data_IF_950951306143
#
_entry.id   IF_950951306143
#
_cell.length_a   1.000
_cell.length_b   1.000
_cell.length_c   1.000
_cell.angle_alpha   90.00
_cell.angle_beta   90.00
_cell.angle_gamma   90.00
#
_symmetry.space_group_name_H-M   'P 1'
#
loop_
_entity.id
_entity.type
_entity.pdbx_description
1 polymer ?
#
# COMPACT_ATOMS: atom_id res chain seq x y z
N UNK A 1 -8.95 20.11 -8.20
CA UNK A 1 -9.81 19.74 -6.55
C UNK A 1 -9.24 20.66 -5.69
N UNK A 2 -9.97 20.05 -4.45
CA UNK A 2 -8.90 21.93 -3.87
C UNK A 2 -7.59 21.78 -2.75
N UNK A 3 -6.57 20.36 -3.38
CA UNK A 3 -5.80 20.25 -2.85
C UNK A 3 -5.01 19.06 -3.61
N UNK A 4 -3.21 18.96 -3.66
CA UNK A 4 -2.34 18.58 -4.29
C UNK A 4 -2.03 17.09 -3.50
N UNK A 5 -2.36 16.30 -4.72
CA UNK A 5 -1.99 14.68 -4.21
C UNK A 5 -1.02 14.47 -3.60
N UNK A 6 -0.16 13.81 -2.40
CA UNK A 6 0.92 13.84 -2.40
C UNK A 6 1.15 12.42 -1.66
N UNK A 7 1.18 11.39 -2.66
CA UNK A 7 1.38 9.51 -2.62
C UNK A 7 1.98 9.16 -1.55
N UNK A 8 3.31 9.43 -1.62
CA UNK A 8 5.07 9.65 -0.91
C UNK A 8 4.17 9.95 0.65
N UNK A 9 3.95 11.20 1.03
CA UNK A 9 3.71 11.63 2.25
C UNK A 9 2.59 11.19 2.74
N UNK A 10 1.32 10.46 1.84
CA UNK A 10 -0.32 10.07 2.61
C UNK A 10 0.69 8.75 2.59
N UNK A 11 1.21 7.89 2.24
CA UNK A 11 1.85 7.00 2.68
C UNK A 11 2.59 6.98 3.98
N UNK A 12 3.84 7.76 4.05
CA UNK A 12 3.87 7.78 5.55
C UNK A 12 2.87 8.56 7.11
N UNK A 13 2.46 8.97 6.53
CA UNK A 13 0.78 9.69 7.05
C UNK A 13 0.56 8.17 7.69
N UNK A 14 0.08 7.60 6.80
CA UNK A 14 -1.12 6.44 7.01
C UNK A 14 -0.59 5.04 8.13
N UNK A 15 0.99 4.66 7.18
CA UNK A 15 1.58 4.39 8.03
C UNK A 15 1.87 4.55 9.53
N UNK A 16 2.13 5.82 10.14
CA UNK A 16 1.88 6.35 11.13
C UNK A 16 0.85 6.36 11.96
N UNK A 17 0.09 6.70 11.72
CA UNK A 17 -1.34 6.16 12.09
C UNK A 17 -2.09 4.77 12.05
N UNK A 18 -1.62 3.81 11.52
CA UNK A 18 -1.99 2.05 11.53
C UNK A 18 -0.82 2.35 12.75
N UNK A 19 0.30 2.60 12.93
CA UNK A 19 1.19 2.29 14.36
C UNK A 19 0.33 2.71 15.85
N UNK A 20 -0.03 4.27 15.53
CA UNK A 20 -1.19 4.83 16.68
C UNK A 20 -2.18 4.22 16.79
N UNK A 21 -3.12 3.41 16.35
CA UNK A 21 -3.99 2.73 15.98
C UNK A 21 -4.02 1.01 16.74
N UNK A 22 -2.35 0.86 16.37
CA UNK A 22 -2.50 -0.88 16.54
C UNK A 22 -2.12 -0.91 18.09
N UNK A 23 -1.22 0.17 18.60
CA UNK A 23 -0.78 0.79 19.90
C UNK A 23 -2.09 1.04 20.78
N UNK A 24 -3.29 1.60 20.44
CA UNK A 24 -4.46 1.60 20.75
C UNK A 24 -5.32 0.25 20.54
N UNK A 25 -5.36 -0.72 20.37
CA UNK A 25 -5.79 -1.96 20.32
C UNK A 25 -6.80 -1.79 19.15
N UNK A 26 -6.65 -1.03 18.09
CA UNK A 26 -7.86 -0.72 17.03
C UNK A 26 -7.53 -1.17 16.01
N UNK A 27 -6.95 -2.75 15.94
CA UNK A 27 -6.57 -3.62 14.96
C UNK A 27 -7.24 -3.01 13.50
N UNK A 28 -8.60 -3.44 13.26
CA UNK A 28 -9.14 -3.23 12.28
C UNK A 28 -8.25 -2.03 11.39
N UNK A 29 -9.38 -1.08 12.58
CA UNK A 29 -8.49 0.11 11.40
C UNK A 29 -7.08 0.66 11.03
N UNK A 30 -5.86 -0.17 12.10
CA UNK A 30 -4.85 0.03 12.09
C UNK A 30 -4.70 -0.66 10.78
N UNK A 31 -4.78 -2.21 10.52
CA UNK A 31 -5.07 -3.26 9.51
C UNK A 31 -4.95 -2.04 7.87
N UNK A 32 -6.40 -1.68 8.35
CA UNK A 32 -6.76 -0.81 6.96
C UNK A 32 -5.62 0.78 6.67
N UNK A 33 -4.93 1.07 7.41
CA UNK A 33 -4.19 1.94 7.49
C UNK A 33 -2.92 1.37 7.24
N UNK A 34 -2.31 0.17 7.18
CA UNK A 34 -1.13 -0.40 6.92
C UNK A 34 -1.34 -0.34 5.39
N UNK A 35 -2.04 -1.35 4.76
CA UNK A 35 -2.53 -1.27 3.82
C UNK A 35 -3.02 -0.49 2.52
N UNK A 36 -3.25 0.88 2.99
CA UNK A 36 -3.56 2.08 2.63
C UNK A 36 -2.25 2.84 1.88
N UNK A 37 -1.14 2.73 3.39
CA UNK A 37 0.08 3.31 3.35
C UNK A 37 0.73 2.57 2.39
N UNK A 38 0.64 1.63 1.69
CA UNK A 38 1.60 0.16 0.90
C UNK A 38 0.87 0.59 -0.30
N UNK A 39 -0.17 0.74 -0.80
CA UNK A 39 -1.02 1.08 -1.80
C UNK A 39 -0.39 3.10 -2.08
N UNK A 40 -0.41 3.73 -1.29
CA UNK A 40 0.52 5.42 -1.80
C UNK A 40 1.61 5.16 -2.14
N UNK A 41 2.47 4.34 -1.10
CA UNK A 41 3.79 3.66 -1.59
C UNK A 41 4.35 3.20 -2.93
N UNK A 42 3.51 1.97 -3.50
CA UNK A 42 3.46 1.99 -4.96
C UNK A 42 3.20 2.48 -6.17
N UNK A 43 1.89 3.47 -5.82
CA UNK A 43 1.34 4.17 -6.61
C UNK A 43 2.26 5.87 -6.77
N UNK A 44 3.65 6.01 -5.88
CA UNK A 44 4.42 6.91 -5.74
C UNK A 44 5.16 6.40 -6.92
N UNK A 45 5.78 5.07 -6.29
CA UNK A 45 7.13 4.08 -7.00
C UNK A 45 6.67 4.22 -8.64
N UNK A 46 5.44 3.59 -9.13
CA UNK A 46 5.01 3.45 -10.10
C UNK A 46 5.15 4.71 -11.14
N UNK A 47 4.72 6.27 -10.34
CA UNK A 47 4.66 7.75 -11.13
C UNK A 47 6.46 7.73 -11.40
N UNK A 48 7.38 7.77 -10.42
CA UNK A 48 8.93 7.66 -10.57
C UNK A 48 9.49 6.62 -11.32
N UNK A 49 8.90 5.37 -11.80
CA UNK A 49 9.06 4.13 -13.14
C UNK A 49 8.26 4.51 -14.17
N UNK A 50 7.47 6.35 -14.23
CA UNK A 50 7.52 6.56 -15.73
C UNK A 50 5.54 6.07 -15.79
N UNK A 51 4.99 6.04 -15.01
CA UNK A 51 3.47 5.08 -15.16
C UNK A 51 2.78 6.56 -15.29
N UNK A 52 1.74 6.72 -16.14
CA UNK A 52 1.21 8.16 -16.23
C UNK A 52 -0.05 8.14 -15.26
N UNK A 53 -0.49 9.17 -14.79
CA UNK A 53 -1.50 9.68 -13.90
C UNK A 53 -2.67 9.46 -14.53
N UNK A 54 -3.02 8.94 -15.18
CA UNK A 54 -4.44 8.14 -15.79
C UNK A 54 -3.99 6.70 -16.36
N UNK A 55 -3.43 6.35 -16.20
CA UNK A 55 -3.34 4.88 -15.82
C UNK A 55 -4.30 4.65 -14.68
N UNK A 56 -5.24 3.44 -15.14
CA UNK A 56 -5.74 2.89 -14.38
C UNK A 56 -5.33 2.63 -12.85
N UNK A 57 -4.09 1.88 -13.11
CA UNK A 57 -3.37 1.03 -12.33
C UNK A 57 -3.22 1.94 -11.00
N UNK A 58 -2.90 3.73 -11.25
CA UNK A 58 -2.90 4.56 -10.11
C UNK A 58 -4.12 5.13 -9.25
N UNK A 59 -5.20 4.41 -9.67
CA UNK A 59 -5.96 4.72 -8.55
C UNK A 59 -6.56 3.17 -8.27
N UNK A 60 -6.54 2.16 -8.72
CA UNK A 60 -6.69 1.19 -8.32
C UNK A 60 -6.26 0.49 -6.54
N UNK A 61 -7.38 -0.30 -6.28
CA UNK A 61 -6.92 -0.88 -4.87
C UNK A 61 -6.31 -2.23 -4.53
N UNK A 62 -5.86 -2.57 -3.78
CA UNK A 62 -5.59 -4.39 -3.50
C UNK A 62 -6.86 -4.91 -3.38
N UNK A 63 -7.26 -6.22 -4.04
CA UNK A 63 -6.43 -6.91 -4.75
C UNK A 63 -5.81 -6.53 -6.11
N UNK A 64 -6.57 -5.49 -6.75
CA UNK A 64 -6.47 -5.69 -8.34
C UNK A 64 -5.59 -4.56 -8.59
N UNK A 65 -5.16 -3.72 -7.58
CA UNK A 65 -3.63 -2.75 -8.06
C UNK A 65 -2.50 -3.74 -7.89
N UNK A 66 -2.38 -4.95 -7.77
CA UNK A 66 -1.12 -6.08 -7.75
C UNK A 66 -0.89 -5.98 -9.59
N UNK A 67 -2.10 -6.75 -9.90
CA UNK A 67 -2.19 -6.87 -11.39
C UNK A 67 -2.37 -5.68 -12.01
N UNK A 68 -2.30 -4.86 -11.89
CA UNK A 68 -2.62 -3.80 -13.16
C UNK A 68 -1.38 -2.86 -12.41
N UNK A 69 -0.52 -2.77 -11.77
CA UNK A 69 0.72 -2.02 -11.16
C UNK A 69 1.66 -3.10 -12.32
N UNK A 70 1.74 -4.02 -11.71
CA UNK A 70 2.65 -5.18 -12.91
C UNK A 70 2.62 -5.13 -14.60
N UNK A 71 1.52 -4.87 -14.74
CA UNK A 71 1.24 -4.73 -16.43
C UNK A 71 1.60 -3.16 -16.57
N UNK A 72 1.80 -2.07 -16.41
CA UNK A 72 1.85 -0.81 -15.77
C UNK A 72 3.53 -0.45 -16.32
N UNK A 73 4.10 -0.95 -15.00
CA UNK A 73 5.84 -0.83 -14.63
C UNK A 73 6.74 -1.77 -15.88
N UNK A 74 7.77 -0.64 -16.22
CA UNK A 74 8.65 -1.08 -17.04
C UNK A 74 9.97 -0.62 -16.94
N UNK A 75 10.94 -1.60 -17.36
CA UNK A 75 12.20 -0.92 -17.37
C UNK A 75 12.92 -1.00 -15.89
N UNK A 76 14.43 -0.52 -15.71
CA UNK A 76 15.03 -1.09 -14.99
C UNK A 76 15.04 -0.27 -13.70
N UNK A 77 14.29 1.01 -13.47
CA UNK A 77 13.61 1.34 -12.61
C UNK A 77 12.66 1.18 -11.42
N UNK A 78 11.74 0.14 -12.36
CA UNK A 78 10.75 -0.74 -11.94
C UNK A 78 11.27 -2.00 -11.22
N UNK A 79 12.24 -2.17 -11.15
CA UNK A 79 12.85 -3.48 -10.30
C UNK A 79 12.61 -3.82 -8.88
N UNK A 80 13.47 -2.65 -8.35
CA UNK A 80 12.92 -3.01 -6.89
C UNK A 80 11.20 -3.13 -6.46
N UNK A 81 10.23 -2.17 -7.30
CA UNK A 81 8.88 -2.31 -7.37
C UNK A 81 8.42 -3.91 -7.31
N UNK A 82 8.80 -4.63 -8.92
CA UNK A 82 8.73 -5.63 -9.23
C UNK A 82 9.18 -6.91 -8.59
N UNK A 83 10.61 -6.57 -7.83
CA UNK A 83 10.57 -7.33 -6.95
C UNK A 83 9.50 -7.60 -5.24
N UNK A 84 9.16 -6.53 -5.27
CA UNK A 84 8.36 -6.90 -3.82
C UNK A 84 6.68 -7.02 -4.60
N UNK A 85 6.16 -6.50 -5.18
CA UNK A 85 4.80 -7.47 -6.15
C UNK A 85 4.84 -8.57 -6.27
N UNK A 86 6.11 -9.55 -7.03
CA UNK A 86 5.76 -10.41 -7.41
C UNK A 86 5.70 -11.13 -5.95
N UNK A 87 6.36 -11.29 -4.59
CA UNK A 87 5.80 -11.68 -3.59
C UNK A 87 4.64 -12.57 -3.53
N UNK A 88 4.54 -13.88 -3.21
CA UNK A 88 3.16 -14.56 -3.01
C UNK A 88 2.65 -13.94 -1.85
N UNK A 89 2.92 -13.64 -1.04
CA UNK A 89 2.50 -13.48 0.12
C UNK A 89 1.94 -11.73 -0.04
N UNK A 90 2.72 -10.96 -0.53
CA UNK A 90 2.06 -9.27 -0.10
C UNK A 90 0.91 -8.75 -0.48
N UNK A 91 0.78 -8.43 0.56
CA UNK A 91 -0.47 -7.75 0.93
C UNK A 91 -1.64 -8.61 0.68
N UNK A 92 -1.48 -10.07 1.08
CA UNK A 92 -2.36 -11.04 1.12
C UNK A 92 -3.32 -11.34 1.71
N UNK A 93 -4.78 -11.46 1.22
CA UNK A 93 -5.61 -11.05 1.96
C UNK A 93 -6.47 -9.88 2.58
N UNK A 94 -5.32 -8.54 2.30
CA UNK A 94 -5.86 -7.46 2.34
C UNK A 94 -6.77 -6.99 1.20
N UNK A 95 -7.68 -6.37 1.34
CA UNK A 95 -8.69 -5.57 0.62
C UNK A 95 -9.33 -4.00 1.04
N UNK A 96 -9.45 -3.27 0.67
CA UNK A 96 -9.66 -2.02 0.62
C UNK A 96 -11.35 -1.93 1.05
N UNK A 97 -12.12 -3.02 0.85
CA UNK A 97 -13.39 -3.32 1.44
C UNK A 97 -13.32 -3.27 2.97
N UNK A 98 -12.51 -4.08 3.82
CA UNK A 98 -12.48 -3.74 4.86
C UNK A 98 -12.46 -2.86 5.82
N UNK A 99 -12.94 -1.64 5.29
CA UNK A 99 -13.53 -0.35 5.72
C UNK A 99 -15.10 -0.68 6.17
N UNK A 100 -15.64 -1.66 5.70
CA UNK A 100 -17.34 -1.95 5.69
C UNK A 100 -17.62 -3.40 6.58
N UNK A 101 -15.99 -3.86 7.01
CA UNK A 101 -16.09 -4.82 7.86
C UNK A 101 -17.05 -4.34 9.39
N UNK A 102 -17.72 -5.48 9.99
CA UNK A 102 -17.57 -4.96 11.63
C UNK A 102 -16.37 -5.12 12.17
N UNK A 103 -16.42 -4.21 13.41
CA UNK A 103 -15.48 -4.73 14.32
C UNK A 103 -15.14 -5.38 14.89
N UNK A 104 -13.82 -5.84 14.74
CA UNK A 104 -13.51 -7.29 15.71
C UNK A 104 -13.20 -7.97 14.64
N UNK A 105 -13.35 -7.91 13.43
CA UNK A 105 -13.11 -9.04 12.14
C UNK A 105 -11.41 -9.37 12.08
N UNK A 106 -11.21 -8.62 12.05
CA UNK A 106 -9.34 -8.25 11.99
C UNK A 106 -8.50 -8.84 13.07
N UNK A 107 -8.35 -10.03 12.70
CA UNK A 107 -7.12 -11.01 13.57
C UNK A 107 -5.61 -10.02 13.98
N UNK A 108 -4.97 -9.81 14.66
CA UNK A 108 -3.83 -9.13 14.92
C UNK A 108 -2.69 -9.73 14.00
N UNK A 109 -2.16 -10.62 13.70
CA UNK A 109 -1.91 -11.87 12.87
C UNK A 109 -1.58 -10.94 11.41
N UNK A 110 -2.74 -11.03 10.96
CA UNK A 110 -3.39 -10.34 9.61
C UNK A 110 -2.35 -8.85 10.03
N UNK A 111 -3.23 -8.00 10.72
CA UNK A 111 -2.33 -6.86 11.27
C UNK A 111 -0.86 -6.80 11.38
N UNK A 112 -0.05 -7.51 11.43
CA UNK A 112 1.12 -7.52 11.25
C UNK A 112 2.00 -8.16 10.12
N UNK A 113 1.04 -8.62 9.85
CA UNK A 113 1.97 -9.11 8.28
C UNK A 113 1.53 -7.57 7.19
N UNK A 114 0.32 -6.94 7.00
CA UNK A 114 0.26 -5.79 6.31
C UNK A 114 1.28 -4.88 6.71
N UNK A 115 1.30 -4.71 8.43
CA UNK A 115 2.50 -3.46 8.90
C UNK A 115 3.88 -4.11 8.13
N UNK A 116 3.89 -5.38 8.12
CA UNK A 116 5.51 -5.74 7.52
C UNK A 116 5.84 -5.34 6.17
N UNK A 117 4.24 -5.48 4.90
CA UNK A 117 4.24 -5.08 3.95
C UNK A 117 4.50 -3.56 3.28
N UNK A 118 3.63 -3.07 4.38
CA UNK A 118 3.74 -1.90 4.47
C UNK A 118 5.49 -1.00 4.67
N UNK A 119 5.61 -1.61 5.52
CA UNK A 119 7.38 -1.24 6.37
C UNK A 119 7.81 -1.33 4.89
N UNK A 120 7.75 -2.88 4.46
CA UNK A 120 8.86 -2.86 3.05
C UNK A 120 8.54 -2.15 1.69
N UNK A 121 7.21 -1.66 1.54
CA UNK A 121 6.73 -0.95 0.43
C UNK A 121 7.29 0.60 0.93
N UNK A 122 7.08 1.08 1.99
CA UNK A 122 8.03 2.51 2.46
C UNK A 122 9.11 2.48 2.54
N UNK A 123 9.32 0.99 2.59
CA UNK A 123 11.14 0.94 2.34
C UNK A 123 11.61 1.32 1.41
N UNK A 124 10.92 1.18 -0.28
CA UNK A 124 11.62 1.25 -1.22
C UNK A 124 11.26 2.89 -2.09
N UNK A 125 11.02 3.58 -1.11
CA UNK A 125 10.57 5.14 -1.00
C UNK A 125 12.55 5.94 -1.13
N UNK A 126 12.98 5.08 0.15
CA UNK A 126 13.90 6.04 0.10
C UNK A 126 15.31 4.95 -0.47
N UNK A 127 15.15 3.98 -0.89
CA UNK A 127 16.68 3.10 -1.94
C UNK A 127 16.43 3.68 -3.01
N UNK A 128 15.77 4.61 -4.13
CA UNK A 128 16.14 5.44 -4.97
C UNK A 128 17.44 6.50 -5.14
#
# INVERSE_FOLDING_TARGET
MAYDVHLEQSATRHYQDGKLLMDNRRLDAAGYHFGFAAECAIKHLMREAGVMTDDPAIWAHFPGLRVLALQSISGRMAGPLRTLLERENFMQLWDVRMRYAPNGSIEADKVERWRGDADAAIGCLYRL
#
